data_IF_887118305974
#
_entry.id   IF_887118305974
#
_cell.length_a   1.000
_cell.length_b   1.000
_cell.length_c   1.000
_cell.angle_alpha   90.00
_cell.angle_beta   90.00
_cell.angle_gamma   90.00
#
_symmetry.space_group_name_H-M   'P 1'
#
loop_
_entity.id
_entity.type
_entity.pdbx_description
1 polymer ?
#
# COMPACT_ATOMS: atom_id res chain seq x y z
N UNK A 1 0.29 21.01 -39.69
CA UNK A 1 1.23 19.88 -39.65
C UNK A 1 1.29 19.13 -38.76
N UNK A 2 1.06 17.37 -38.91
CA UNK A 2 0.69 16.91 -37.83
C UNK A 2 2.55 16.73 -37.26
N UNK A 3 3.46 16.61 -36.26
CA UNK A 3 4.20 16.27 -36.35
C UNK A 3 4.13 14.70 -36.25
N UNK A 4 5.52 14.72 -37.55
CA UNK A 4 6.02 13.04 -37.74
C UNK A 4 6.57 12.61 -36.18
N UNK A 5 5.97 11.45 -36.13
CA UNK A 5 6.27 10.58 -35.01
C UNK A 5 7.27 9.53 -35.36
N UNK A 6 8.88 9.55 -35.23
CA UNK A 6 9.69 8.28 -35.27
C UNK A 6 9.13 7.80 -34.65
N UNK A 7 9.16 6.08 -34.81
CA UNK A 7 9.24 5.48 -33.80
C UNK A 7 10.89 4.74 -33.66
N UNK A 8 11.98 5.25 -34.18
CA UNK A 8 13.33 4.90 -33.64
C UNK A 8 13.67 6.12 -33.10
N UNK A 9 13.37 6.77 -32.66
CA UNK A 9 14.03 7.73 -31.66
C UNK A 9 13.91 7.59 -30.67
N UNK A 10 14.41 7.00 -29.84
CA UNK A 10 14.88 6.51 -27.95
C UNK A 10 13.99 7.55 -27.37
N UNK A 11 13.09 7.52 -27.18
CA UNK A 11 12.28 8.03 -26.34
C UNK A 11 13.37 9.50 -25.16
N UNK A 12 13.38 10.76 -25.25
CA UNK A 12 14.76 11.42 -24.14
C UNK A 12 13.92 11.16 -22.94
N UNK A 13 13.78 9.95 -22.43
CA UNK A 13 13.25 9.70 -21.12
C UNK A 13 14.23 9.22 -20.96
N UNK A 14 15.40 9.65 -19.26
CA UNK A 14 16.36 9.20 -18.62
C UNK A 14 15.16 8.46 -17.78
N UNK A 15 15.03 6.96 -18.13
CA UNK A 15 14.41 6.09 -17.92
C UNK A 15 15.15 6.01 -16.27
N UNK A 16 14.96 6.07 -15.03
CA UNK A 16 14.83 5.56 -13.43
C UNK A 16 13.74 5.23 -13.22
N UNK A 17 14.21 3.93 -12.02
CA UNK A 17 13.26 3.09 -12.19
C UNK A 17 11.75 3.81 -11.05
N UNK A 18 12.36 5.05 -10.67
CA UNK A 18 11.50 5.80 -9.91
C UNK A 18 11.70 6.19 -8.32
N UNK A 19 12.20 5.07 -8.08
CA UNK A 19 12.60 4.58 -6.68
C UNK A 19 13.90 5.35 -6.62
N UNK A 20 13.78 5.65 -4.72
CA UNK A 20 15.26 6.60 -3.78
C UNK A 20 16.33 5.57 -4.21
N UNK A 21 17.42 5.68 -4.75
CA UNK A 21 18.30 4.76 -4.60
C UNK A 21 19.05 4.64 -2.87
N UNK A 22 18.66 5.42 -2.08
CA UNK A 22 18.54 5.32 -0.80
C UNK A 22 17.92 4.58 -0.06
N UNK A 23 16.44 4.33 -0.93
CA UNK A 23 15.24 3.82 -0.39
C UNK A 23 16.15 2.36 -0.61
N UNK A 24 16.81 1.76 -1.61
CA UNK A 24 16.92 0.63 -1.83
C UNK A 24 18.11 0.01 -1.36
N UNK A 25 19.14 0.98 -0.15
CA UNK A 25 20.03 0.76 0.48
C UNK A 25 19.23 0.13 1.74
N UNK A 26 18.13 0.53 2.27
CA UNK A 26 17.68 0.07 3.62
C UNK A 26 17.11 -0.93 4.00
N UNK A 27 17.14 -1.24 5.34
CA UNK A 27 16.65 -2.97 5.66
C UNK A 27 15.35 -2.53 6.01
N UNK A 28 14.84 -3.85 6.19
CA UNK A 28 12.95 -4.06 6.30
C UNK A 28 12.85 -3.21 7.88
N UNK A 29 13.53 -3.57 8.79
CA UNK A 29 13.43 -2.85 10.35
C UNK A 29 13.90 -0.89 10.01
N UNK A 30 14.44 -0.54 9.06
CA UNK A 30 14.85 0.78 8.55
C UNK A 30 13.48 1.11 7.71
N UNK A 31 13.27 0.48 7.21
CA UNK A 31 11.98 0.73 6.35
C UNK A 31 10.19 1.21 7.08
N UNK A 32 10.22 -0.28 8.16
CA UNK A 32 9.25 -0.28 9.35
C UNK A 32 9.47 0.64 9.65
N UNK A 33 10.16 1.62 10.45
CA UNK A 33 11.10 2.78 11.44
C UNK A 33 10.56 3.91 10.30
N UNK A 34 10.57 4.08 8.77
CA UNK A 34 10.14 5.09 7.95
C UNK A 34 8.57 5.31 8.14
N UNK A 35 7.86 4.26 8.71
CA UNK A 35 6.67 4.31 8.59
C UNK A 35 6.08 4.47 10.12
N UNK A 36 6.76 4.84 10.74
CA UNK A 36 6.75 4.75 12.25
C UNK A 36 5.91 3.58 12.81
N UNK A 37 6.31 2.14 12.44
CA UNK A 37 5.68 0.94 12.37
C UNK A 37 6.78 -0.02 13.12
N UNK A 38 7.72 0.41 13.40
CA UNK A 38 8.70 -0.48 13.88
C UNK A 38 8.56 -1.30 14.70
N UNK A 39 7.79 -1.14 15.95
CA UNK A 39 7.22 -2.06 16.68
C UNK A 39 5.96 -2.74 16.52
N UNK A 40 5.47 -2.55 15.56
CA UNK A 40 4.77 -3.26 15.69
C UNK A 40 4.41 -4.61 14.30
N UNK A 41 6.00 -3.89 13.43
CA UNK A 41 5.99 -5.23 12.21
C UNK A 41 4.66 -5.35 11.10
N UNK A 42 3.79 -4.18 11.22
CA UNK A 42 2.93 -4.59 10.22
C UNK A 42 2.07 -3.36 10.31
N UNK A 43 0.68 -3.20 9.41
CA UNK A 43 -0.12 -2.29 9.23
C UNK A 43 -1.25 -2.01 9.62
N UNK A 44 -1.43 -1.56 10.43
CA UNK A 44 -3.30 -1.19 11.46
C UNK A 44 -4.01 -1.47 10.19
N UNK A 45 -4.61 -2.66 10.57
CA UNK A 45 -6.46 -3.00 9.73
C UNK A 45 -5.97 -4.06 8.86
N UNK A 46 -4.53 -4.65 8.62
CA UNK A 46 -4.07 -5.60 8.39
C UNK A 46 -4.77 -6.70 9.02
N UNK A 47 -4.56 -8.07 8.14
CA UNK A 47 -4.58 -9.38 8.53
C UNK A 47 -2.91 -10.06 8.94
N UNK A 48 -2.91 -10.85 10.39
CA UNK A 48 -1.31 -11.03 10.40
C UNK A 48 -0.97 -12.16 9.78
N UNK A 49 -2.09 -13.06 9.27
CA UNK A 49 -1.66 -14.17 8.64
C UNK A 49 -3.02 -14.47 7.31
N UNK A 50 -2.55 -15.28 6.57
CA UNK A 50 -3.60 -15.68 5.12
C UNK A 50 -3.49 -16.97 5.01
N UNK A 51 -5.06 -17.47 5.04
CA UNK A 51 -4.42 -19.54 4.70
C UNK A 51 -3.94 -19.55 3.09
N UNK A 52 -3.05 -19.88 2.55
CA UNK A 52 -2.63 -20.61 0.83
C UNK A 52 -3.53 -20.71 0.38
N UNK A 53 -5.08 -21.40 0.81
CA UNK A 53 -6.06 -22.03 0.31
C UNK A 53 -6.92 -20.97 -0.52
N UNK A 54 -7.01 -19.70 0.48
CA UNK A 54 -7.88 -18.42 -0.41
C UNK A 54 -8.85 -18.26 0.60
N UNK A 55 -8.66 -19.13 1.54
CA UNK A 55 -10.10 -18.99 2.83
C UNK A 55 -9.84 -17.48 3.36
N UNK A 56 -11.06 -16.48 3.31
CA UNK A 56 -10.34 -15.20 4.00
C UNK A 56 -11.62 -15.41 5.67
N UNK A 57 -10.94 -14.51 6.71
CA UNK A 57 -11.52 -14.55 7.60
C UNK A 57 -12.86 -13.92 7.52
N UNK A 58 -13.28 -13.01 7.01
CA UNK A 58 -14.72 -12.83 6.43
C UNK A 58 -15.40 -13.70 6.87
N UNK A 59 -15.47 -14.81 5.79
CA UNK A 59 -16.59 -15.86 5.65
C UNK A 59 -16.00 -17.05 6.34
N UNK A 60 -14.82 -17.13 6.34
CA UNK A 60 -13.98 -18.93 7.13
C UNK A 60 -14.33 -18.21 9.07
N UNK A 61 -14.48 -17.51 9.32
CA UNK A 61 -14.04 -17.62 10.79
C UNK A 61 -13.48 -18.58 11.48
N UNK A 62 -14.41 -19.47 11.44
CA UNK A 62 -14.30 -20.90 12.45
C UNK A 62 -13.28 -21.55 12.01
N UNK A 63 -12.68 -21.47 10.45
CA UNK A 63 -11.56 -21.76 10.17
C UNK A 63 -10.57 -21.22 11.14
N UNK A 64 -10.04 -20.29 10.74
CA UNK A 64 -9.33 -19.00 11.27
C UNK A 64 -9.06 -18.85 12.82
N UNK A 65 -10.35 -19.42 13.52
CA UNK A 65 -10.50 -19.71 15.14
C UNK A 65 -9.87 -20.90 15.31
N UNK A 66 -9.44 -22.24 14.39
CA UNK A 66 -9.12 -23.17 14.95
C UNK A 66 -7.68 -23.79 13.75
N UNK A 67 -7.59 -23.30 13.20
CA UNK A 67 -6.25 -23.32 12.29
C UNK A 67 -5.25 -22.91 13.25
N UNK A 68 -3.99 -24.12 13.06
CA UNK A 68 -2.76 -23.85 13.94
C UNK A 68 -1.35 -22.96 13.01
N UNK A 69 -1.00 -22.38 13.39
CA UNK A 69 -0.34 -21.63 12.74
C UNK A 69 1.21 -21.86 11.50
N UNK A 70 0.86 -23.76 11.13
CA UNK A 70 1.55 -24.26 10.55
C UNK A 70 0.71 -24.38 9.40
N UNK A 71 -0.67 -24.15 9.53
CA UNK A 71 -1.76 -23.94 8.02
C UNK A 71 -1.63 -22.53 7.68
N UNK A 72 -1.32 -22.02 8.27
CA UNK A 72 -1.53 -20.23 8.44
C UNK A 72 0.10 -19.25 7.82
N UNK A 73 -0.04 -18.81 6.32
CA UNK A 73 1.21 -18.12 6.08
C UNK A 73 1.22 -16.55 6.78
N UNK A 74 2.02 -16.17 7.15
CA UNK A 74 2.17 -14.47 7.83
C UNK A 74 2.16 -14.10 6.74
N UNK A 75 1.15 -12.74 6.81
CA UNK A 75 0.97 -11.52 6.03
C UNK A 75 1.39 -10.55 5.85
N UNK A 76 3.19 -10.73 5.04
CA UNK A 76 4.18 -9.56 5.72
C UNK A 76 4.32 -8.79 3.98
N UNK A 77 4.48 -7.74 4.38
CA UNK A 77 4.84 -7.40 2.97
C UNK A 77 6.59 -7.35 2.89
N UNK A 78 6.78 -8.36 1.63
CA UNK A 78 8.54 -7.75 0.81
C UNK A 78 9.08 -6.65 1.32
N UNK A 79 10.74 -6.44 1.44
CA UNK A 79 11.29 -5.46 1.05
C UNK A 79 10.85 -5.24 0.09
N UNK A 80 11.07 -5.34 -1.51
CA UNK A 80 10.53 -4.50 -2.33
C UNK A 80 9.11 -3.76 -2.53
N UNK A 81 8.12 -4.48 -2.01
CA UNK A 81 6.78 -3.95 -1.40
C UNK A 81 6.66 -2.95 -0.63
N UNK A 82 7.66 -2.82 0.19
CA UNK A 82 7.60 -1.61 1.87
C UNK A 82 8.51 -0.54 0.87
N UNK A 83 9.41 -0.35 -0.27
CA UNK A 83 10.04 0.18 -0.47
C UNK A 83 8.68 0.99 -1.64
N UNK A 84 7.88 0.14 -2.48
CA UNK A 84 6.89 0.65 -3.56
C UNK A 84 6.23 1.68 -2.37
N UNK A 85 5.51 0.94 -1.10
CA UNK A 85 4.37 1.82 -0.23
C UNK A 85 5.09 3.21 0.58
N UNK A 86 6.26 3.06 0.50
CA UNK A 86 6.94 4.49 1.15
C UNK A 86 7.07 5.40 -0.18
N UNK A 87 7.91 4.69 -1.32
CA UNK A 87 7.51 5.96 -2.61
C UNK A 87 6.45 6.53 -2.89
N UNK A 88 5.33 5.62 -2.59
CA UNK A 88 3.91 6.06 -2.88
C UNK A 88 3.26 6.80 -2.14
N UNK A 89 3.42 6.68 -0.43
CA UNK A 89 3.21 7.92 0.19
C UNK A 89 3.98 8.67 0.23
N UNK A 90 5.21 8.98 -0.26
CA UNK A 90 6.19 10.46 -0.87
C UNK A 90 5.12 11.18 -1.78
N UNK A 91 5.06 10.46 -2.81
CA UNK A 91 3.95 11.17 -3.81
C UNK A 91 2.89 11.49 -3.93
N UNK A 92 2.30 10.94 -2.84
CA UNK A 92 0.66 10.98 -2.63
C UNK A 92 0.65 12.08 -1.10
N UNK A 93 1.73 12.49 -0.49
CA UNK A 93 1.62 13.66 0.12
C UNK A 93 2.65 14.44 -0.56
N UNK A 94 2.73 14.76 -1.42
CA UNK A 94 3.38 15.72 -2.60
C UNK A 94 2.25 15.54 -3.61
N UNK A 95 1.25 15.27 -3.37
CA UNK A 95 0.10 15.50 -4.51
C UNK A 95 0.80 14.80 -6.60
N UNK A 96 1.35 14.31 -6.07
CA UNK A 96 1.82 13.78 -7.78
C UNK A 96 1.09 12.10 -7.74
N UNK A 97 0.74 11.82 -8.83
CA UNK A 97 0.68 11.02 -9.74
C UNK A 97 1.93 10.05 -9.77
N UNK A 98 1.52 8.42 -9.31
CA UNK A 98 2.81 7.74 -9.77
C UNK A 98 2.09 6.64 -10.33
N UNK A 99 2.73 5.83 -11.40
CA UNK A 99 2.71 4.95 -12.36
C UNK A 99 3.69 3.70 -11.87
N UNK A 100 2.94 2.62 -11.13
CA UNK A 100 3.12 1.24 -10.88
C UNK A 100 3.22 0.62 -12.11
N UNK A 101 4.56 0.30 -12.04
CA UNK A 101 5.14 -0.51 -13.43
C UNK A 101 5.97 -1.80 -12.96
N UNK A 102 5.38 -2.25 -11.72
CA UNK A 102 6.42 -3.86 -11.51
C UNK A 102 5.76 -4.63 -12.02
N UNK A 103 6.95 -5.57 -12.29
CA UNK A 103 6.11 -7.26 -12.95
C UNK A 103 5.33 -7.54 -12.38
N UNK A 104 4.46 -8.36 -13.42
CA UNK A 104 3.10 -9.54 -13.02
C UNK A 104 3.97 -10.35 -11.80
N UNK A 105 3.02 -10.40 -10.57
CA UNK A 105 2.79 -11.49 -9.68
C UNK A 105 3.97 -10.72 -8.52
N UNK A 106 4.77 -9.42 -8.51
CA UNK A 106 5.16 -8.81 -7.58
C UNK A 106 4.33 -8.25 -5.90
N UNK A 107 2.86 -8.30 -6.76
CA UNK A 107 1.80 -8.14 -5.90
C UNK A 107 1.51 -7.03 -5.34
N UNK A 108 0.89 -5.91 -6.89
CA UNK A 108 0.84 -4.51 -6.82
C UNK A 108 -0.54 -4.13 -5.76
N UNK A 109 -1.37 -5.61 -5.88
CA UNK A 109 -2.75 -5.19 -4.88
C UNK A 109 -2.42 -5.26 -3.99
N UNK A 110 -1.47 -6.10 -3.17
CA UNK A 110 -1.29 -5.79 -1.66
C UNK A 110 -0.62 -4.52 -1.14
N UNK A 111 0.38 -4.21 -2.25
CA UNK A 111 0.93 -2.67 -1.81
C UNK A 111 -0.07 -1.59 -1.85
N UNK A 112 -0.77 -1.62 -2.85
CA UNK A 112 -1.93 -0.53 -2.86
C UNK A 112 -3.64 -0.51 -1.70
N UNK A 113 -3.47 -1.79 -1.23
CA UNK A 113 -4.38 -2.29 -0.12
C UNK A 113 -3.27 -1.49 1.06
N UNK A 114 -2.26 -2.02 1.18
CA UNK A 114 -1.15 -1.40 2.25
C UNK A 114 -1.28 -0.09 2.25
N UNK A 115 -1.25 0.85 1.11
CA UNK A 115 -1.52 2.37 0.95
C UNK A 115 -2.58 3.09 1.53
N UNK A 116 -3.68 2.60 1.50
CA UNK A 116 -5.49 2.59 2.28
C UNK A 116 -5.01 2.46 3.31
N UNK A 117 -4.49 1.63 3.81
CA UNK A 117 -4.57 0.99 5.21
C UNK A 117 -3.24 2.04 5.93
N UNK A 118 -2.30 2.16 5.66
CA UNK A 118 -1.26 3.22 6.68
C UNK A 118 -1.69 4.46 6.23
N UNK A 119 -2.91 4.98 5.19
CA UNK A 119 -2.87 6.41 4.52
C UNK A 119 -4.26 6.56 5.95
N UNK A 120 -5.09 5.67 6.36
CA UNK A 120 -6.16 5.53 7.20
C UNK A 120 -5.24 5.51 9.01
N UNK A 121 -4.49 5.07 9.21
CA UNK A 121 -3.57 5.05 10.17
C UNK A 121 -2.80 6.01 10.47
N UNK A 122 -2.24 6.91 9.43
CA UNK A 122 -2.04 8.08 9.32
C UNK A 122 -2.58 9.37 9.28
N UNK A 123 -4.24 9.09 9.16
CA UNK A 123 -5.29 10.05 9.45
C UNK A 123 -5.39 9.76 11.11
N UNK A 124 -5.90 8.91 11.63
CA UNK A 124 -5.52 8.18 12.96
C UNK A 124 -4.87 8.57 13.72
N UNK A 125 -3.34 8.61 13.34
CA UNK A 125 -2.33 9.27 13.79
C UNK A 125 -2.23 10.25 14.31
N UNK A 126 -2.29 11.29 13.06
CA UNK A 126 -2.17 12.81 13.11
C UNK A 126 -3.46 13.45 14.19
N UNK A 127 -4.61 13.04 14.12
CA UNK A 127 -5.71 13.49 15.10
C UNK A 127 -5.32 13.46 15.95
N UNK A 128 -4.91 12.09 16.92
CA UNK A 128 -4.35 11.73 17.87
C UNK A 128 -2.93 12.77 18.74
N UNK A 129 -2.19 12.81 17.57
CA UNK A 129 -0.96 13.07 18.19
C UNK A 129 -0.14 14.61 17.41
N UNK A 130 -0.88 15.43 16.43
CA UNK A 130 -0.38 16.35 16.08
C UNK A 130 -0.12 16.37 14.16
N UNK A 131 0.83 15.54 14.36
CA UNK A 131 1.55 14.94 13.43
C UNK A 131 1.59 13.95 12.71
N UNK A 132 1.95 13.67 11.41
CA UNK A 132 2.06 12.39 10.83
C UNK A 132 3.24 11.11 11.68
N UNK A 133 3.40 9.69 11.38
CA UNK A 133 4.64 8.89 12.28
C UNK A 133 5.65 9.03 10.77
N UNK A 134 6.80 8.54 11.59
CA UNK A 134 7.82 8.40 10.76
C UNK A 134 8.42 9.57 10.13
N UNK A 135 9.28 9.41 8.97
CA UNK A 135 9.95 10.24 7.80
C UNK A 135 8.58 11.44 7.03
N UNK A 136 7.52 10.81 7.71
CA UNK A 136 5.98 11.59 7.44
C UNK A 136 5.84 13.00 8.30
N UNK A 137 6.87 12.45 9.49
CA UNK A 137 5.75 13.94 10.90
C UNK A 137 6.08 15.67 10.37
N UNK A 138 6.86 15.78 9.43
CA UNK A 138 6.97 16.99 8.83
C UNK A 138 6.35 17.39 7.96
N UNK A 139 5.73 16.22 7.16
CA UNK A 139 4.92 16.54 5.77
C UNK A 139 3.67 17.04 6.08
N UNK A 140 3.44 17.56 4.96
CA UNK A 140 1.94 18.77 4.70
C UNK A 140 1.14 17.93 3.50
N UNK A 141 -0.17 17.74 3.89
CA UNK A 141 -0.79 17.08 2.44
C UNK A 141 -0.85 18.04 1.12
N UNK A 142 -0.23 18.48 0.71
CA UNK A 142 -0.42 19.27 -1.05
C UNK A 142 -1.40 19.30 -1.58
N UNK A 143 -2.64 18.55 -1.30
CA UNK A 143 -4.04 18.37 -2.15
C UNK A 143 -5.13 19.23 -1.83
N UNK A 144 -5.31 19.90 -0.13
CA UNK A 144 -5.32 20.66 0.69
C UNK A 144 -5.03 21.22 1.02
N UNK A 145 -6.02 22.63 1.56
CA UNK A 145 -5.78 23.60 1.92
C UNK A 145 -6.23 23.82 3.40
N UNK A 146 -5.90 22.97 4.28
CA UNK A 146 -5.81 22.31 5.65
C UNK A 146 -4.93 21.51 6.35
N UNK A 147 -3.98 20.81 5.00
CA UNK A 147 -2.91 20.20 5.36
C UNK A 147 -3.04 18.58 6.32
N UNK A 148 -4.67 17.99 6.31
CA UNK A 148 -4.81 16.95 6.67
C UNK A 148 -4.91 15.69 5.62
N UNK A 149 -5.24 14.65 5.79
CA UNK A 149 -5.48 13.98 5.26
C UNK A 149 -7.17 13.55 5.18
N UNK A 150 -7.64 13.28 4.29
CA UNK A 150 -9.16 13.50 4.07
C UNK A 150 -10.24 12.21 4.69
N UNK A 151 -10.39 12.25 5.45
CA UNK A 151 -11.62 10.97 6.14
C UNK A 151 -12.68 10.84 4.74
N UNK A 152 -11.98 10.22 3.48
CA UNK A 152 -12.64 9.88 2.40
C UNK A 152 -12.38 8.73 2.07
N UNK A 153 -13.69 8.27 1.26
CA UNK A 153 -13.24 6.28 0.89
C UNK A 153 -12.48 6.80 -0.40
N UNK A 154 -11.55 5.72 -0.81
CA UNK A 154 -11.05 5.09 -1.81
C UNK A 154 -11.47 4.77 -2.83
N UNK A 155 -11.31 5.57 -3.99
CA UNK A 155 -12.19 5.04 -5.41
C UNK A 155 -10.75 4.03 -6.27
N UNK A 156 -11.37 2.66 -6.40
CA UNK A 156 -10.26 1.82 -6.94
C UNK A 156 -11.23 1.24 -8.52
N UNK A 157 -10.76 1.98 -9.74
CA UNK A 157 -11.12 1.59 -10.54
C UNK A 157 -10.19 0.06 -11.45
N UNK A 158 -11.01 -1.08 -11.23
CA UNK A 158 -10.13 -2.26 -12.26
C UNK A 158 -11.03 -2.66 -13.42
N UNK A 159 -10.84 -3.37 -14.02
CA UNK A 159 -11.79 -4.18 -15.43
C UNK A 159 -12.56 -5.00 -14.16
N UNK A 160 -13.74 -5.65 -15.16
CA UNK A 160 -14.96 -6.27 -14.89
C UNK A 160 -14.61 -7.69 -14.34
N UNK A 161 -13.57 -8.13 -15.20
CA UNK A 161 -12.99 -9.53 -14.77
C UNK A 161 -12.10 -9.42 -13.76
N UNK A 162 -11.33 -8.34 -13.12
CA UNK A 162 -10.48 -8.24 -11.90
C UNK A 162 -11.24 -7.99 -10.87
N UNK A 163 -12.42 -7.55 -10.90
CA UNK A 163 -13.73 -7.06 -9.72
C UNK A 163 -13.48 -8.29 -8.36
N UNK A 164 -14.03 -9.08 -9.06
CA UNK A 164 -13.88 -10.48 -8.14
C UNK A 164 -12.86 -10.74 -6.89
N UNK A 165 -11.88 -10.72 -7.75
CA UNK A 165 -9.90 -10.71 -7.09
C UNK A 165 -9.74 -9.58 -6.22
N UNK A 166 -10.03 -8.79 -7.01
CA UNK A 166 -9.50 -7.56 -6.14
C UNK A 166 -10.37 -7.77 -4.53
N UNK A 167 -11.72 -7.69 -4.71
CA UNK A 167 -12.75 -7.85 -3.07
C UNK A 167 -12.40 -9.18 -2.45
N UNK A 168 -11.92 -10.34 -3.29
CA UNK A 168 -11.41 -10.96 -2.67
C UNK A 168 -9.89 -10.83 -1.67
N UNK A 169 -9.45 -10.35 -2.74
CA UNK A 169 -7.59 -10.14 -2.06
C UNK A 169 -8.01 -8.80 -0.78
N UNK A 170 -9.00 -8.13 -0.83
CA UNK A 170 -9.41 -7.14 -0.22
C UNK A 170 -9.74 -7.65 1.48
N UNK A 171 -10.32 -8.69 1.25
CA UNK A 171 -11.26 -9.51 2.23
C UNK A 171 -10.00 -10.40 2.90
N UNK A 172 -9.04 -11.06 2.25
CA UNK A 172 -7.98 -11.58 2.53
C UNK A 172 -7.17 -10.62 3.48
N UNK A 173 -6.79 -9.76 2.68
CA UNK A 173 -5.60 -8.69 3.47
C UNK A 173 -6.30 -7.37 4.54
N UNK A 174 -7.01 -7.48 4.92
CA UNK A 174 -7.69 -6.69 5.77
C UNK A 174 -8.44 -7.34 6.47
N UNK A 175 -8.51 -7.00 8.33
CA UNK A 175 -9.20 -7.61 9.25
C UNK A 175 -10.99 -7.01 8.95
N UNK A 176 -11.62 -8.15 9.40
CA UNK A 176 -13.12 -8.19 9.51
C UNK A 176 -13.22 -7.20 9.50
N UNK A 177 -14.09 -6.02 9.47
CA UNK A 177 -14.89 -4.61 9.88
C UNK A 177 -13.69 -3.32 9.81
N UNK A 178 -12.25 -3.59 9.17
CA UNK A 178 -11.51 -2.71 9.48
C UNK A 178 -11.83 -1.13 8.23
N UNK A 179 -12.43 -1.79 7.92
CA UNK A 179 -12.62 -0.93 6.01
C UNK A 179 -14.08 -1.36 5.71
N UNK A 180 -14.77 -0.54 5.10
CA UNK A 180 -16.08 -0.89 4.38
C UNK A 180 -15.89 -0.50 2.97
N UNK A 181 -16.48 -1.71 1.93
CA UNK A 181 -15.60 -2.17 0.46
C UNK A 181 -17.47 -2.13 -0.29
N UNK A 182 -17.20 -1.20 -1.14
CA UNK A 182 -18.46 -0.96 -1.57
C UNK A 182 -18.40 -1.63 -3.19
#
# INVERSE_FOLDING_TARGET
>A
EIPEFSFDEDPPLDWSDGVDEELKKKTIPELWSMLGLLEMEGIPGFNRFIDPSGRNPKTDKAWFDCASQEQLEPLQLRWHQLIGLITLLGRVFDGKPLLLMDDVGIGKTIQIVALFATLAFFHDHRLKHGKFPGIFCNKKWAVRTRGSLPDEGALVVVPVGLHKQWYDECNRFLMPGAFHII
#
